data_IF_958560500313
#
_entry.id   IF_958560500313
#
_cell.length_a   1.000
_cell.length_b   1.000
_cell.length_c   1.000
_cell.angle_alpha   90.00
_cell.angle_beta   90.00
_cell.angle_gamma   90.00
#
_symmetry.space_group_name_H-M   'P 1'
#
loop_
_entity.id
_entity.type
_entity.pdbx_description
1 polymer ?
#
# COMPACT_ATOMS: atom_id res chain seq x y z
N UNK A 1 -7.04 29.66 4.17
CA UNK A 1 -8.00 30.02 2.72
C UNK A 1 -6.77 29.93 2.01
N UNK A 2 -6.41 29.30 1.28
CA UNK A 2 -5.53 29.39 0.17
C UNK A 2 -5.45 27.94 -0.78
N UNK A 3 -6.63 27.32 -0.64
CA UNK A 3 -7.13 25.95 -1.11
C UNK A 3 -8.06 26.15 -2.53
N UNK A 4 -8.25 27.06 -3.21
CA UNK A 4 -9.12 28.20 -4.64
C UNK A 4 -8.07 28.31 -5.75
N UNK A 5 -6.60 27.70 -5.90
CA UNK A 5 -5.95 28.35 -6.80
C UNK A 5 -6.11 27.17 -8.24
N UNK A 6 -6.15 26.10 -7.91
CA UNK A 6 -5.96 25.27 -9.13
C UNK A 6 -6.76 24.12 -8.88
N UNK A 7 -8.34 24.35 -9.30
CA UNK A 7 -9.60 23.69 -9.33
C UNK A 7 -9.26 23.05 -10.49
N UNK A 8 -7.98 21.46 -10.37
CA UNK A 8 -7.78 20.29 -11.17
C UNK A 8 -8.10 18.54 -9.93
N UNK A 9 -9.39 18.90 -9.74
CA UNK A 9 -9.61 17.74 -9.36
C UNK A 9 -9.78 16.98 -10.27
N UNK A 10 -8.81 15.97 -10.40
CA UNK A 10 -9.28 14.80 -11.23
C UNK A 10 -9.33 13.64 -10.10
N UNK A 11 -10.32 13.75 -9.91
CA UNK A 11 -11.09 12.56 -8.52
C UNK A 11 -10.27 11.06 -9.33
N UNK A 12 -10.53 10.90 -10.35
CA UNK A 12 -9.96 9.85 -10.74
C UNK A 12 -8.56 9.15 -10.43
N UNK A 13 -7.70 9.99 -10.54
CA UNK A 13 -6.07 9.86 -10.41
C UNK A 13 -6.01 10.06 -9.44
N UNK A 14 -6.58 10.70 -7.97
CA UNK A 14 -6.43 10.54 -6.71
C UNK A 14 -6.24 9.35 -6.09
N UNK A 15 -7.68 8.97 -6.15
CA UNK A 15 -8.55 7.84 -5.67
C UNK A 15 -7.29 6.52 -5.85
N UNK A 16 -7.17 5.97 -7.37
CA UNK A 16 -6.59 4.82 -7.49
C UNK A 16 -5.38 4.95 -7.67
N UNK A 17 -4.67 6.25 -7.36
CA UNK A 17 -2.96 6.16 -7.14
C UNK A 17 -2.94 6.12 -5.56
N UNK A 18 -3.34 6.81 -4.77
CA UNK A 18 -3.14 6.29 -3.62
C UNK A 18 -3.65 4.55 -3.13
N UNK A 19 -4.46 4.40 -3.34
CA UNK A 19 -4.65 2.50 -3.08
C UNK A 19 -3.47 1.86 -4.16
N UNK A 20 -3.12 2.47 -5.12
CA UNK A 20 -2.01 1.70 -5.84
C UNK A 20 -0.30 1.73 -4.69
N UNK A 21 -0.18 3.43 -4.22
CA UNK A 21 1.02 4.08 -3.47
C UNK A 21 0.86 3.07 -2.06
N UNK A 22 -0.14 3.04 -1.02
CA UNK A 22 -0.14 2.46 -0.01
C UNK A 22 0.53 1.16 0.25
N UNK A 23 0.48 0.18 -0.83
CA UNK A 23 1.30 -0.82 -0.47
C UNK A 23 2.63 -0.90 -0.48
N UNK A 24 3.17 0.14 -1.45
CA UNK A 24 4.86 0.14 -0.88
C UNK A 24 5.11 0.94 -0.03
N UNK A 25 4.13 2.31 0.16
CA UNK A 25 4.70 2.77 1.69
C UNK A 25 3.97 2.30 2.80
N UNK A 26 3.39 0.90 2.87
CA UNK A 26 3.08 0.46 4.01
C UNK A 26 4.10 -1.17 4.25
N UNK A 27 4.66 -1.37 3.14
CA UNK A 27 5.72 -2.72 3.05
C UNK A 27 6.99 -1.76 3.18
N UNK A 28 7.36 -0.46 2.70
CA UNK A 28 8.66 -0.22 3.19
C UNK A 28 8.87 0.36 4.76
N UNK A 29 7.24 0.48 5.25
CA UNK A 29 6.99 0.62 6.66
C UNK A 29 7.60 -0.27 7.73
N UNK A 30 6.83 -1.33 7.25
CA UNK A 30 7.29 -2.52 8.04
C UNK A 30 8.84 -3.41 7.72
N UNK A 31 8.70 -2.98 6.65
CA UNK A 31 10.61 -2.92 6.14
C UNK A 31 11.17 -2.17 7.13
N UNK A 32 10.97 -1.23 7.44
CA UNK A 32 11.79 -0.20 7.94
C UNK A 32 11.85 -0.56 9.84
N UNK A 33 10.70 -0.74 9.91
CA UNK A 33 10.52 -1.35 11.08
C UNK A 33 11.19 -2.57 11.81
N UNK A 34 11.18 -3.86 11.09
CA UNK A 34 12.46 -5.05 11.08
C UNK A 34 13.71 -4.56 11.18
N UNK A 35 13.93 -3.64 10.33
CA UNK A 35 15.39 -3.33 9.72
C UNK A 35 15.93 -2.66 11.41
N UNK A 36 15.20 -1.80 11.69
CA UNK A 36 15.68 -0.44 13.19
C UNK A 36 14.70 -0.83 14.40
N UNK A 37 13.72 -1.52 14.59
CA UNK A 37 13.20 -1.66 15.48
C UNK A 37 13.86 -2.96 16.61
N UNK A 38 13.58 -4.23 15.03
CA UNK A 38 13.67 -5.38 15.61
C UNK A 38 15.11 -5.89 15.60
N UNK A 39 16.09 -4.63 15.22
CA UNK A 39 17.49 -4.71 15.06
C UNK A 39 17.89 -6.05 13.84
N UNK A 40 17.11 -6.35 12.93
CA UNK A 40 17.29 -7.66 11.82
C UNK A 40 18.42 -7.46 11.10
N UNK A 41 19.21 -6.08 10.85
CA UNK A 41 20.15 -5.56 9.99
C UNK A 41 19.96 -4.63 9.00
N UNK A 42 20.16 -3.72 8.58
CA UNK A 42 20.20 -3.05 6.72
C UNK A 42 19.88 -3.94 5.97
N UNK A 43 20.68 -5.40 5.99
CA UNK A 43 20.37 -6.17 4.66
C UNK A 43 19.17 -7.02 4.60
N UNK A 44 18.17 -6.72 5.93
CA UNK A 44 16.81 -7.90 5.94
C UNK A 44 16.37 -7.44 4.69
N UNK A 45 15.95 -8.63 3.98
CA UNK A 45 14.82 -8.01 2.63
C UNK A 45 14.00 -9.36 2.82
N UNK A 46 12.84 -8.99 2.67
CA UNK A 46 11.57 -9.51 2.51
C UNK A 46 12.07 -11.04 1.12
N UNK A 47 11.74 -11.92 1.88
CA UNK A 47 11.41 -12.97 0.73
C UNK A 47 10.14 -12.79 -0.41
N UNK A 48 9.94 -13.14 -1.73
CA UNK A 48 8.92 -13.42 -2.43
C UNK A 48 7.58 -13.61 -1.88
N UNK A 49 7.66 -14.93 -1.25
CA UNK A 49 6.50 -15.38 -0.83
C UNK A 49 6.13 -14.67 0.54
N UNK A 50 6.96 -13.59 1.90
CA UNK A 50 6.65 -13.20 2.63
C UNK A 50 5.96 -11.49 1.81
N UNK A 51 6.70 -11.40 0.96
CA UNK A 51 6.14 -10.05 0.35
C UNK A 51 4.86 -10.45 -0.18
N UNK A 52 4.28 -11.41 -0.73
CA UNK A 52 2.82 -11.35 -1.36
C UNK A 52 2.40 -11.87 0.08
N UNK A 53 2.58 -12.89 1.04
CA UNK A 53 1.59 -12.76 2.23
C UNK A 53 1.50 -11.28 2.73
N UNK A 54 2.53 -10.35 2.75
CA UNK A 54 1.99 -9.34 2.86
C UNK A 54 1.29 -8.70 2.44
N UNK A 55 1.41 -8.19 1.26
CA UNK A 55 0.23 -7.90 0.17
C UNK A 55 -1.19 -8.15 0.28
N UNK A 56 -0.98 -9.52 0.23
CA UNK A 56 -2.58 -10.13 0.51
C UNK A 56 -3.14 -9.82 1.97
N UNK A 57 -2.44 -10.05 3.21
CA UNK A 57 -2.86 -9.83 3.89
C UNK A 57 -3.34 -8.24 4.84
N UNK A 58 -2.94 -7.05 3.70
CA UNK A 58 -2.99 -5.97 3.50
C UNK A 58 -3.89 -5.93 3.19
N UNK A 59 -4.34 -6.06 1.94
CA UNK A 59 -5.49 -6.15 0.77
C UNK A 59 -6.56 -6.74 1.50
N UNK A 60 -6.75 -8.05 2.21
CA UNK A 60 -7.75 -8.30 2.64
C UNK A 60 -8.00 -7.39 4.15
N UNK A 61 -7.04 -6.78 5.21
CA UNK A 61 -7.47 -5.86 5.57
C UNK A 61 -7.86 -4.62 5.23
N UNK A 62 -7.69 -3.51 3.98
CA UNK A 62 -8.65 -3.06 3.49
C UNK A 62 -9.90 -2.75 3.16
N UNK A 63 -9.92 -4.08 2.38
CA UNK A 63 -11.08 -5.00 2.23
C UNK A 63 -12.59 -5.30 2.95
N UNK A 64 -11.95 -5.88 4.24
CA UNK A 64 -12.69 -5.94 5.45
C UNK A 64 -12.84 -5.18 5.98
N UNK A 65 -12.21 -4.42 6.80
CA UNK A 65 -11.77 -3.45 8.08
C UNK A 65 -12.33 -1.97 7.52
N UNK A 66 -11.83 -1.53 6.63
CA UNK A 66 -12.48 -0.03 5.90
C UNK A 66 -13.36 -0.01 5.54
N UNK A 67 -13.79 -0.92 4.71
CA UNK A 67 -15.59 -0.95 4.92
C UNK A 67 -16.76 -1.10 6.44
N UNK A 68 -16.18 -1.81 7.09
CA UNK A 68 -16.52 -1.69 8.88
C UNK A 68 -16.45 -0.33 9.52
N UNK A 69 -15.41 0.77 8.66
CA UNK A 69 -15.65 1.89 9.09
C UNK A 69 -16.17 3.22 8.24
N UNK A 70 -16.00 2.68 6.57
CA UNK A 70 -16.45 3.46 5.96
C UNK A 70 -17.21 2.80 4.79
N UNK A 71 -18.96 3.13 4.70
CA UNK A 71 -19.68 2.39 4.02
C UNK A 71 -19.43 2.98 2.64
N UNK A 72 -18.36 3.85 2.19
CA UNK A 72 -18.13 4.24 0.83
C UNK A 72 -17.32 3.26 -0.09
N UNK A 73 -16.50 2.38 0.99
CA UNK A 73 -15.35 1.14 0.18
C UNK A 73 -16.66 -0.39 -0.34
N UNK A 74 -16.56 -0.30 -1.46
CA UNK A 74 -17.32 -1.11 -2.14
C UNK A 74 -16.11 -2.14 -2.86
N UNK A 75 -16.43 -3.27 -2.40
CA UNK A 75 -15.43 -4.22 -2.87
C UNK A 75 -15.39 -4.01 -4.21
N UNK A 76 -13.92 -3.56 -5.27
CA UNK A 76 -13.48 -3.60 -6.21
C UNK A 76 -12.78 -4.04 -6.56
N UNK A 77 -12.91 -4.79 -7.37
CA UNK A 77 -11.19 -6.20 -7.65
C UNK A 77 -10.10 -4.81 -8.49
N UNK A 78 -10.93 -3.60 -8.85
CA UNK A 78 -9.92 -3.26 -9.31
C UNK A 78 -8.72 -2.38 -8.15
N UNK A 79 -9.05 -3.10 -6.71
CA UNK A 79 -8.17 -2.82 -5.95
C UNK A 79 -6.72 -3.43 -5.35
N UNK A 80 -7.94 -5.01 -5.57
CA UNK A 80 -6.54 -6.07 -5.40
C UNK A 80 -5.32 -5.62 -6.35
N UNK A 81 -5.89 -5.74 -7.80
CA UNK A 81 -4.38 -5.35 -8.87
C UNK A 81 -3.99 -3.88 -8.38
N UNK A 82 -4.52 -2.97 -8.11
CA UNK A 82 -3.30 -1.65 -7.64
C UNK A 82 -2.59 -2.09 -6.28
N UNK A 83 -3.32 -3.27 -5.46
CA UNK A 83 -1.99 -3.28 -4.42
C UNK A 83 -1.18 -4.35 -4.85
N UNK A 84 -1.59 -5.44 -5.76
CA UNK A 84 -0.53 -6.30 -6.38
C UNK A 84 0.58 -5.77 -6.86
N UNK A 85 -0.33 -4.61 -8.05
CA UNK A 85 1.30 -3.56 -8.80
C UNK A 85 1.79 -2.93 -7.26
N UNK A 86 1.38 -2.19 -6.47
CA UNK A 86 1.96 -1.53 -5.41
C UNK A 86 2.80 -3.01 -4.67
N UNK A 87 2.84 -3.75 -4.88
CA UNK A 87 3.55 -5.15 -4.22
C UNK A 87 4.80 -5.71 -4.68
N UNK A 88 4.58 -6.19 -6.27
CA UNK A 88 5.70 -5.83 -7.23
C UNK A 88 6.35 -4.72 -7.45
N UNK A 89 6.05 -3.49 -7.04
CA UNK A 89 6.80 -2.25 -7.06
C UNK A 89 7.86 -2.29 -6.01
N UNK A 90 7.32 -2.28 -5.01
CA UNK A 90 7.90 -2.71 -3.73
C UNK A 90 9.11 -3.39 -3.46
N UNK A 91 9.29 -4.78 -4.22
CA UNK A 91 9.63 -6.08 -4.19
C UNK A 91 10.67 -6.33 -4.94
N UNK A 92 10.48 -5.32 -6.54
CA UNK A 92 11.37 -4.90 -7.50
C UNK A 92 12.26 -3.61 -7.01
N UNK A 93 11.67 -2.74 -6.35
CA UNK A 93 12.63 -1.10 -6.21
C UNK A 93 13.00 -0.87 -4.66
N UNK A 94 12.26 -1.29 -3.77
CA UNK A 94 12.20 -1.08 -2.36
C UNK A 94 12.83 -2.10 -1.46
N UNK A 95 12.82 -3.50 -2.28
CA UNK A 95 13.37 -4.48 -0.78
C UNK A 95 14.27 -4.72 -1.88
N UNK A 96 15.26 -4.09 -1.02
CA UNK A 96 16.65 -4.58 -1.60
C UNK A 96 17.49 -3.33 -0.18
#
# INVERSE_FOLDING_TARGET
MIQKGFNINIPWIHSYLDDVLAMPILLTLILFERRKLFAWGEDFVFSALESLALVVSLSLVFELVFPAFSTKFTFDWWDFVAYALGGVIFYKYLNA
#
